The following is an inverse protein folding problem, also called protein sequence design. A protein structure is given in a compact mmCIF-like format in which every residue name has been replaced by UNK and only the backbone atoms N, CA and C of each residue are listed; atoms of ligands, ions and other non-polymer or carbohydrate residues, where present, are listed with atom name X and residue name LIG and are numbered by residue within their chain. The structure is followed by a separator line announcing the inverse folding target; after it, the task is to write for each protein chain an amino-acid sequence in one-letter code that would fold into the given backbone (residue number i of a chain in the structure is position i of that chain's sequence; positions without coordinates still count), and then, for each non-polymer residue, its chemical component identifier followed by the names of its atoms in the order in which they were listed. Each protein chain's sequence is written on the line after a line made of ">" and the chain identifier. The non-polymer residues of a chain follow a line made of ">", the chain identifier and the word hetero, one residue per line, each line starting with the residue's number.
data_IF_901378353066
#
_entry.id   IF_901378353066
#
_cell.length_a   1.000
_cell.length_b   1.000
_cell.length_c   1.000
_cell.angle_alpha   90.00
_cell.angle_beta   90.00
_cell.angle_gamma   90.00
#
_symmetry.space_group_name_H-M   'P 1'
#
loop_
_entity.id
_entity.type
_entity.pdbx_description
1 polymer ?
#
# COMPACT_ATOMS: atom_id res chain seq x y z
N UNK A 1 11.97 -2.71 2.22
CA UNK A 1 11.20 -3.12 2.72
C UNK A 1 10.59 -3.62 1.25
N UNK A 2 10.69 -5.17 1.25
CA UNK A 2 9.87 -5.44 -0.36
C UNK A 2 8.27 -5.47 -0.35
N UNK A 3 7.69 -5.29 -2.07
CA UNK A 3 6.61 -4.78 -2.09
C UNK A 3 5.87 -5.99 -1.44
N UNK A 4 6.29 -7.47 -1.85
CA UNK A 4 5.83 -8.54 -1.90
C UNK A 4 5.32 -8.33 -0.27
N UNK A 5 6.19 -8.20 0.52
CA UNK A 5 5.76 -7.36 2.38
C UNK A 5 4.19 -7.16 2.35
N UNK A 6 3.91 -6.46 1.50
CA UNK A 6 2.17 -5.95 1.26
C UNK A 6 1.45 -6.64 1.38
N UNK A 7 1.25 -8.29 1.27
CA UNK A 7 0.17 -9.21 1.77
C UNK A 7 0.19 -9.23 3.14
N UNK A 8 1.22 -8.53 4.12
CA UNK A 8 0.88 -8.85 5.90
C UNK A 8 -0.07 -8.15 6.35
N UNK A 9 -0.03 -6.81 5.70
CA UNK A 9 -1.70 -6.51 6.54
C UNK A 9 -2.97 -7.29 6.29
N UNK A 10 -3.60 -7.46 5.23
CA UNK A 10 -4.52 -8.70 4.98
C UNK A 10 -4.19 -9.58 5.88
N UNK A 11 -3.14 -11.13 5.81
CA UNK A 11 -2.75 -11.95 6.43
C UNK A 11 -3.18 -11.49 7.77
N UNK A 12 -2.13 -10.67 8.45
CA UNK A 12 -2.38 -10.32 10.32
C UNK A 12 -3.97 -10.06 10.84
N UNK A 13 -4.63 -9.20 9.81
CA UNK A 13 -6.00 -8.62 10.07
C UNK A 13 -7.30 -10.32 9.61
N UNK A 14 -6.93 -11.06 8.79
CA UNK A 14 -7.41 -12.26 8.27
C UNK A 14 -6.83 -13.04 9.93
N UNK A 15 -5.68 -13.28 10.34
CA UNK A 15 -5.73 -14.29 11.42
C UNK A 15 -5.99 -13.57 12.78
N UNK A 16 -6.05 -12.40 12.69
CA UNK A 16 -6.24 -11.69 14.36
C UNK A 16 -7.21 -12.37 15.00
N UNK A 17 -6.95 -13.36 15.93
CA UNK A 17 -7.86 -14.09 17.16
C UNK A 17 -6.74 -14.74 18.49
N UNK A 18 -7.71 -14.62 19.12
CA UNK A 18 -7.17 -14.83 20.90
C UNK A 18 -6.45 -13.67 21.30
N UNK A 19 -5.66 -13.58 22.40
CA UNK A 19 -5.26 -12.76 23.31
C UNK A 19 -4.17 -11.75 22.70
N UNK A 20 -3.84 -11.74 21.20
CA UNK A 20 -2.94 -11.14 20.65
C UNK A 20 -3.58 -10.10 19.27
N UNK A 21 -5.29 -10.67 19.31
CA UNK A 21 -6.18 -9.92 18.31
C UNK A 21 -5.78 -8.21 17.95
N UNK A 22 -5.96 -7.99 18.79
CA UNK A 22 -5.85 -6.35 19.02
C UNK A 22 -4.72 -5.97 18.88
N UNK A 23 -3.21 -6.34 19.33
CA UNK A 23 -1.82 -6.07 18.84
C UNK A 23 -1.79 -6.50 16.78
N UNK A 24 -2.67 -7.21 16.73
CA UNK A 24 -2.60 -8.14 15.47
C UNK A 24 -2.91 -7.07 14.54
N UNK A 25 -3.99 -6.68 14.65
CA UNK A 25 -4.60 -5.63 14.04
C UNK A 25 -3.82 -4.77 13.77
N UNK A 26 -3.83 -3.83 15.12
CA UNK A 26 -3.05 -2.54 15.06
C UNK A 26 -1.75 -2.53 14.28
N UNK A 27 -1.04 -3.79 14.35
CA UNK A 27 -0.18 -3.87 13.23
C UNK A 27 -0.20 -4.08 11.63
N UNK A 28 -1.18 -4.51 11.52
CA UNK A 28 -1.60 -5.06 10.34
C UNK A 28 -2.16 -3.34 9.80
N UNK A 29 -3.06 -2.74 10.38
CA UNK A 29 -3.29 -1.24 10.07
C UNK A 29 -1.89 -0.43 9.44
N UNK A 30 -1.18 -0.55 10.79
CA UNK A 30 0.24 0.13 10.78
C UNK A 30 1.44 -0.31 9.07
N UNK A 31 1.18 -1.84 9.04
CA UNK A 31 1.48 -1.78 7.74
C UNK A 31 0.77 -1.41 6.37
N UNK A 32 -0.44 -1.59 6.50
CA UNK A 32 -1.16 -1.13 5.11
C UNK A 32 -0.54 0.19 4.92
N UNK A 33 -1.07 0.97 5.90
CA UNK A 33 -0.54 2.59 5.81
C UNK A 33 1.01 2.80 5.47
N UNK A 34 1.75 1.67 5.94
CA UNK A 34 3.49 1.67 5.74
C UNK A 34 3.44 1.59 3.83
N UNK A 35 3.17 0.54 3.48
CA UNK A 35 2.30 -0.06 1.91
C UNK A 35 1.85 0.65 1.05
N UNK A 36 0.69 1.36 1.34
CA UNK A 36 0.17 2.64 1.14
C UNK A 36 1.34 3.85 0.42
N UNK A 37 2.05 4.34 1.54
CA UNK A 37 2.70 5.26 1.68
C UNK A 37 4.24 4.86 0.08
N UNK A 38 4.54 3.84 0.10
CA UNK A 38 4.75 3.09 -0.96
C UNK A 38 4.93 3.72 -2.00
N UNK A 39 3.55 3.78 -2.71
CA UNK A 39 2.98 4.87 -3.51
C UNK A 39 2.68 6.32 -3.74
N UNK A 40 2.00 6.65 -2.36
CA UNK A 40 1.84 7.67 -2.03
C UNK A 40 3.15 8.84 -1.97
N UNK A 41 4.38 8.53 -1.82
CA UNK A 41 5.27 8.89 -1.48
C UNK A 41 6.02 9.27 -2.31
N UNK A 42 6.01 8.00 -3.61
CA UNK A 42 6.34 8.21 -5.05
C UNK A 42 5.74 9.27 -6.08
N UNK A 43 6.59 9.69 -6.73
CA UNK A 43 5.71 10.74 -7.76
C UNK A 43 5.48 10.41 -9.07
N UNK A 44 5.24 9.12 -9.41
CA UNK A 44 4.22 8.30 -10.23
C UNK A 44 3.05 8.04 -9.52
N UNK A 45 3.15 7.74 -8.50
CA UNK A 45 1.90 7.08 -7.51
C UNK A 45 2.00 5.74 -7.17
N UNK A 46 3.16 5.13 -8.30
CA UNK A 46 3.22 3.61 -7.96
C UNK A 46 4.58 3.57 -7.05
N UNK A 47 3.95 2.07 -6.50
CA UNK A 47 5.35 1.78 -5.47
C UNK A 47 6.52 0.90 -6.06
N UNK A 48 7.94 0.94 -5.84
CA UNK A 48 9.04 0.46 -5.99
C UNK A 48 8.76 -0.99 -5.75
N UNK A 49 9.63 -1.82 -6.38
CA UNK A 49 9.23 -3.35 -6.22
C UNK A 49 10.50 -3.37 -4.44
N UNK A 50 11.41 -2.58 -4.18
CA UNK A 50 11.89 -2.33 -2.69
C UNK A 50 11.73 -0.82 -2.53
N UNK A 51 11.15 -0.57 -1.69
CA UNK A 51 11.48 0.44 -0.59
C UNK A 51 12.55 0.58 0.61
N UNK A 52 13.36 1.90 0.61
CA UNK A 52 13.83 2.08 1.68
C UNK A 52 13.35 3.48 2.68
N UNK A 53 13.49 3.06 4.11
CA UNK A 53 13.57 4.11 5.00
C UNK A 53 14.33 5.09 5.57
N UNK A 54 14.12 6.14 4.88
CA UNK A 54 15.02 7.78 4.73
C UNK A 54 14.74 7.87 6.52
N UNK A 55 15.74 9.36 6.40
CA UNK A 55 15.46 9.81 7.77
C UNK A 55 13.88 10.70 7.56
N UNK A 56 13.13 10.73 8.40
CA UNK A 56 12.16 11.53 8.69
C UNK A 56 10.73 10.66 7.92
N UNK A 57 10.88 8.77 8.23
CA UNK A 57 9.56 7.93 7.71
C UNK A 57 8.92 8.52 6.36
N UNK A 58 9.67 8.82 5.25
CA UNK A 58 9.84 8.74 3.73
C UNK A 58 10.11 7.87 3.46
N UNK A 59 9.19 7.16 2.58
CA UNK A 59 9.70 6.00 1.76
C UNK A 59 10.11 5.96 0.74
N UNK A 60 11.16 6.11 -0.03
CA UNK A 60 12.08 6.28 -1.02
C UNK A 60 12.10 4.99 -1.89
N UNK A 61 12.44 4.78 -3.09
CA UNK A 61 12.72 3.77 -3.74
C UNK A 61 14.02 3.05 -3.65
N UNK A 62 14.59 1.88 -3.23
CA UNK A 62 15.70 1.74 -3.50
C UNK A 62 16.53 1.63 -4.87
N UNK A 63 17.85 1.90 -5.13
CA UNK A 63 18.29 2.23 -5.75
C UNK A 63 18.06 1.53 -7.27
N UNK A 64 17.92 0.15 -6.76
CA UNK A 64 18.23 -1.14 -7.85
C UNK A 64 16.95 -1.46 -8.18
N UNK A 65 15.98 -1.00 -7.26
CA UNK A 65 14.36 -2.01 -7.44
C UNK A 65 13.79 -0.74 -7.52
N UNK A 66 14.00 0.53 -8.62
CA UNK A 66 12.78 1.62 -8.60
C UNK A 66 11.67 1.17 -9.55
N UNK A 67 11.81 0.21 -9.77
CA UNK A 67 11.10 -0.59 -11.24
C UNK A 67 9.44 -1.09 -10.59
N UNK A 68 8.25 -1.22 -11.13
CA UNK A 68 6.92 -1.13 -10.61
C UNK A 68 6.79 -2.53 -11.77
N UNK A 69 6.16 -3.93 -11.04
CA UNK A 69 6.06 -4.74 -12.16
C UNK A 69 4.31 -5.32 -11.68
N UNK A 70 3.31 -4.34 -11.51
CA UNK A 70 2.05 -4.71 -11.79
C UNK A 70 1.61 -5.92 -10.78
N UNK A 71 1.98 -5.41 -9.27
CA UNK A 71 2.08 -6.34 -8.36
C UNK A 71 0.54 -6.22 -7.13
N UNK A 72 0.18 -7.50 -7.08
CA UNK A 72 -1.02 -7.09 -6.41
C UNK A 72 -1.02 -7.19 -4.87
N UNK A 73 -0.31 -7.69 -3.79
CA UNK A 73 -0.55 -7.60 -2.62
C UNK A 73 -0.71 -6.51 -1.51
N UNK A 74 -0.49 -5.24 -1.96
CA UNK A 74 -1.56 -4.25 -1.75
C UNK A 74 -2.56 -3.94 -1.75
N UNK A 75 -3.04 -4.30 -3.00
CA UNK A 75 -4.50 -4.41 -3.57
C UNK A 75 -5.63 -5.58 -2.75
N UNK A 76 -4.75 -6.73 -2.88
CA UNK A 76 -5.46 -7.68 -1.69
C UNK A 76 -5.54 -7.48 -0.41
N UNK A 77 -4.43 -6.73 0.48
CA UNK A 77 -4.56 -5.89 1.65
C UNK A 77 -5.17 -5.23 2.12
N UNK A 78 -5.64 -4.08 1.16
CA UNK A 78 -6.69 -3.23 0.76
C UNK A 78 -8.21 -3.76 0.62
N UNK A 79 -8.32 -4.85 0.12
CA UNK A 79 -9.58 -5.76 -0.17
C UNK A 79 -9.70 -5.74 1.19
N UNK A 80 -8.93 -6.94 2.04
CA UNK A 80 -9.26 -7.66 3.01
C UNK A 80 -9.30 -6.66 4.31
N UNK A 81 -8.69 -5.45 4.23
CA UNK A 81 -8.80 -4.79 5.60
C UNK A 81 -10.68 -3.92 5.59
N UNK A 82 -10.48 -3.59 3.96
CA UNK A 82 -12.01 -3.04 3.68
C UNK A 82 -13.21 -3.87 4.18
N UNK A 83 -12.93 -5.26 3.92
CA UNK A 83 -14.02 -5.82 4.10
C UNK A 83 -13.86 -6.63 5.52
N UNK A 84 -13.05 -6.16 6.15
CA UNK A 84 -13.36 -6.63 7.73
C UNK A 84 -13.32 -5.03 8.35
N UNK A 85 -13.17 -4.08 8.08
CA UNK A 85 -13.40 -2.80 8.59
C UNK A 85 -14.08 -2.10 8.35
N UNK A 86 -14.92 -1.70 7.21
CA UNK A 86 -15.60 -1.07 5.97
C UNK A 86 -15.21 0.38 5.63
N UNK A 87 -13.83 0.59 6.80
CA UNK A 87 -13.28 1.97 6.11
C UNK A 87 -13.04 2.42 4.82
N UNK A 88 -13.72 3.64 4.15
CA UNK A 88 -13.88 3.80 3.28
C UNK A 88 -12.14 4.25 2.42
N UNK A 89 -11.39 4.87 3.28
CA UNK A 89 -9.53 5.12 3.26
C UNK A 89 -9.37 4.04 2.45
N UNK A 90 -9.38 2.52 2.45
CA UNK A 90 -8.72 1.68 1.73
C UNK A 90 -9.28 1.40 -0.11
N UNK A 91 -10.36 2.11 0.12
CA UNK A 91 -11.11 1.80 -1.25
C UNK A 91 -10.60 3.17 -1.83
N UNK A 92 -10.48 4.41 -1.16
CA UNK A 92 -9.54 5.83 -1.70
C UNK A 92 -8.20 5.07 -1.89
N UNK A 93 -7.52 4.94 -0.66
CA UNK A 93 -5.72 4.45 -1.28
C UNK A 93 -6.09 3.61 -2.70
N UNK A 94 -6.89 2.18 -2.64
CA UNK A 94 -7.36 1.41 -3.78
C UNK A 94 -7.46 2.60 -5.38
N UNK A 95 -8.27 3.27 -5.27
CA UNK A 95 -8.66 4.49 -6.75
C UNK A 95 -7.40 5.01 -6.45
N UNK A 96 -6.88 5.64 -6.09
CA UNK A 96 -5.31 6.43 -6.32
C UNK A 96 -4.10 5.31 -6.77
N UNK A 97 -3.93 4.14 -6.27
CA UNK A 97 -3.09 3.27 -7.06
C UNK A 97 -3.91 2.93 -8.08
N UNK A 98 -5.29 2.04 -8.88
CA UNK A 98 -5.48 2.00 -9.76
C UNK A 98 -5.67 3.30 -11.19
N UNK A 99 -6.12 4.53 -10.53
CA UNK A 99 -5.68 5.73 -11.54
C UNK A 99 -4.06 5.97 -11.87
N UNK A 100 -3.11 6.01 -10.56
CA UNK A 100 -1.89 5.49 -11.54
C UNK A 100 -1.32 4.63 -12.34
N UNK A 101 -1.74 3.23 -11.79
CA UNK A 101 -1.75 2.13 -13.22
C UNK A 101 -2.49 2.37 -14.29
N UNK A 102 -3.72 3.20 -14.60
CA UNK A 102 -4.04 3.59 -15.76
C UNK A 102 -3.28 4.56 -16.26
N UNK A 103 -2.90 5.37 -15.92
CA UNK A 103 -1.87 6.48 -16.30
C UNK A 103 -0.69 6.30 -16.85
N UNK A 104 -0.21 5.23 -16.05
CA UNK A 104 1.54 4.84 -16.25
C UNK A 104 1.77 3.90 -16.90
N UNK A 105 0.94 2.86 -17.19
CA UNK A 105 1.49 1.64 -17.07
C UNK A 105 0.40 1.16 -18.79
N UNK A 106 -0.44 1.73 -18.73
CA UNK A 106 -1.21 1.01 -20.00
C UNK A 106 -0.38 1.47 -21.49
N UNK A 107 -1.03 0.52 -22.00
CA UNK A 107 -0.24 0.81 -23.76
C UNK A 107 -1.00 1.10 -24.80
N UNK A 108 -1.14 1.44 -25.95
CA UNK A 108 -2.07 1.92 -26.84
C UNK A 108 -2.30 0.67 -27.97
N UNK A 109 -1.54 -0.10 -27.71
CA UNK A 109 -1.73 -1.38 -27.82
C UNK A 109 -2.39 -2.64 -27.17
N UNK A 110 -3.10 -1.94 -26.39
CA UNK A 110 -3.92 -2.74 -24.91
C UNK A 110 -3.20 -3.55 -24.28
N UNK A 111 -3.67 -3.84 -23.19
CA UNK A 111 -2.94 -3.93 -21.76
C UNK A 111 -2.14 -3.24 -21.14
N UNK A 112 -1.13 -3.68 -20.37
CA UNK A 112 -0.36 -3.10 -19.13
C UNK A 112 1.04 -3.62 -19.37
N UNK A 113 2.14 -2.36 -19.01
CA UNK A 113 2.87 -2.76 -19.10
C UNK A 113 4.06 -2.42 -17.79
N UNK A 114 5.26 -3.16 -17.35
CA UNK A 114 6.03 -2.33 -16.09
C UNK A 114 6.53 -0.95 -16.16
N UNK A 115 6.83 -0.28 -15.03
CA UNK A 115 7.73 0.37 -15.51
C UNK A 115 9.08 0.47 -15.19
N UNK A 116 10.06 1.13 -15.74
CA UNK A 116 11.25 1.07 -15.30
C UNK A 116 12.06 2.29 -14.00
N UNK A 117 11.25 2.86 -13.39
CA UNK A 117 11.57 3.73 -12.60
C UNK A 117 10.46 4.28 -12.24
N UNK A 118 9.49 4.30 -11.21
CA UNK A 118 9.54 5.22 -10.43
C UNK A 118 8.81 6.37 -10.20
N UNK A 119 10.16 6.90 -9.72
CA UNK A 119 10.94 8.19 -9.59
C UNK A 119 10.99 8.91 -10.40
N UNK A 120 10.35 8.95 -11.98
CA UNK A 120 10.51 9.60 -12.85
C UNK A 120 9.01 9.78 -13.35
N UNK A 121 8.92 11.10 -13.37
CA UNK A 121 6.85 11.14 -13.95
C UNK A 121 7.02 11.96 -15.36
N UNK A 122 6.61 11.63 -16.44
CA UNK A 122 6.41 10.26 -16.68
C UNK A 122 7.22 8.83 -16.13
N UNK A 123 6.94 8.09 -15.60
CA UNK A 123 7.54 6.72 -15.32
C UNK A 123 8.42 6.31 -16.59
N UNK A 124 9.78 5.98 -17.46
CA UNK A 124 9.56 4.68 -18.73
C UNK A 124 9.15 3.59 -18.40
N UNK A 125 8.26 3.19 -18.82
CA UNK A 125 7.81 1.73 -19.80
C UNK A 125 8.67 0.90 -19.98
N UNK A 126 8.35 0.02 -19.57
CA UNK A 126 8.79 -1.51 -20.50
C UNK A 126 8.68 -1.90 -21.97
N UNK A 127 9.80 -2.01 -22.57
CA UNK A 127 9.34 -2.36 -23.74
C UNK A 127 8.49 -3.18 -24.07
N UNK A 128 7.11 -3.21 -25.16
CA UNK A 128 6.39 -4.19 -25.46
C UNK A 128 6.67 -5.18 -26.51
N UNK A 129 6.87 -6.28 -25.93
CA UNK A 129 7.41 -7.41 -27.18
C UNK A 129 6.01 -7.58 -27.35
N UNK A 130 5.74 -7.67 -29.02
CA UNK A 130 4.75 -8.42 -29.85
C UNK A 130 5.40 -9.41 -29.86
N UNK A 131 4.52 -10.57 -30.13
CA UNK A 131 5.17 -12.24 -30.89
C UNK A 131 4.14 -11.80 -31.82
N UNK A 132 5.27 -12.22 -32.69
CA UNK A 132 4.57 -12.08 -34.51
C UNK A 132 4.05 -13.41 -34.45
N UNK A 133 3.13 -13.92 -35.26
CA UNK A 133 2.51 -14.89 -35.57
C UNK A 133 3.73 -15.89 -35.78
N UNK A 134 4.78 -15.74 -36.47
CA UNK A 134 5.81 -16.88 -36.66
C UNK A 134 7.11 -17.15 -35.68
N UNK A 135 6.50 -16.23 -33.98
CA UNK A 135 7.02 -17.13 -33.36
C UNK A 135 8.08 -16.29 -32.91
N UNK A 136 8.56 -15.55 -33.96
CA UNK A 136 9.62 -14.38 -33.52
C UNK A 136 9.16 -13.12 -32.95
N UNK A 137 10.11 -12.79 -31.60
CA UNK A 137 9.97 -11.89 -30.40
C UNK A 137 10.45 -10.71 -31.51
N UNK A 138 9.34 -9.36 -31.70
CA UNK A 138 9.64 -7.91 -32.68
C UNK A 138 9.41 -7.15 -31.53
N UNK A 139 10.74 -6.12 -30.91
CA UNK A 139 10.93 -5.59 -30.26
C UNK A 139 9.68 -4.50 -31.09
N UNK A 140 9.00 -3.87 -30.79
CA UNK A 140 7.96 -2.15 -31.08
C UNK A 140 9.36 -0.91 -30.47
N UNK A 141 9.92 -0.74 -31.39
CA UNK A 141 11.38 0.60 -30.94
C UNK A 141 9.54 1.41 -30.92
N UNK A 142 9.12 2.06 -29.70
CA UNK A 142 9.23 3.27 -29.23
C UNK A 142 10.26 4.45 -30.15
N UNK A 143 9.89 5.45 -30.43
CA UNK A 143 10.76 6.28 -30.79
C UNK A 143 11.69 7.16 -29.99
N UNK A 144 12.24 6.70 -28.99
CA UNK A 144 13.34 7.30 -27.92
C UNK A 144 13.98 6.78 -28.01
N UNK A 145 15.30 7.96 -28.41
CA UNK A 145 17.15 6.61 -28.68
C UNK A 145 17.19 6.49 -27.20
N UNK A 146 17.74 5.43 -26.73
CA UNK A 146 17.88 4.84 -25.48
C UNK A 146 19.68 4.01 -26.22
N UNK A 147 20.26 5.09 -25.16
CA UNK A 147 21.63 4.32 -25.33
C UNK A 147 21.92 3.80 -23.87
N UNK A 148 21.35 3.24 -23.38
CA UNK A 148 21.33 1.88 -22.43
C UNK A 148 21.16 0.61 -22.35
N UNK A 149 22.10 -0.61 -22.09
CA UNK A 149 21.60 -2.30 -22.12
C UNK A 149 20.05 -2.24 -21.46
N UNK A 150 19.16 -3.18 -21.51
CA UNK A 150 18.30 -3.44 -21.15
C UNK A 150 18.46 -4.04 -19.90
N UNK A 151 17.95 -3.41 -18.59
CA UNK A 151 18.36 -3.27 -17.09
C UNK A 151 17.46 -4.55 -16.41
N UNK A 152 16.66 -4.99 -17.56
CA UNK A 152 15.85 -5.95 -16.85
C UNK A 152 15.43 -7.18 -17.54
N UNK A 153 15.78 -8.32 -16.86
CA UNK A 153 15.56 -9.81 -17.89
C UNK A 153 13.91 -9.94 -18.36
N UNK A 154 13.29 -9.24 -17.67
CA UNK A 154 12.03 -9.34 -17.66
C UNK A 154 10.94 -8.55 -18.70
N UNK A 155 11.85 -7.92 -19.78
CA UNK A 155 11.18 -6.73 -20.78
C UNK A 155 9.52 -7.34 -21.00
N UNK A 156 8.67 -5.66 -20.83
CA UNK A 156 7.57 -5.71 -21.55
C UNK A 156 6.59 -6.84 -21.40
N UNK A 157 6.49 -8.00 -20.34
CA UNK A 157 5.64 -8.37 -20.25
C UNK A 157 4.36 -8.20 -19.63
N UNK A 158 2.79 -8.18 -19.39
CA UNK A 158 2.20 -8.25 -18.76
C UNK A 158 1.87 -9.35 -18.34
N UNK A 159 2.50 -9.56 -16.51
CA UNK A 159 2.55 -10.42 -15.94
C UNK A 159 0.83 -11.09 -15.89
N UNK A 160 1.10 -12.56 -15.50
CA UNK A 160 -0.30 -13.05 -15.77
C UNK A 160 -0.93 -13.00 -14.10
N UNK A 161 -0.39 -12.54 -13.02
CA UNK A 161 -1.24 -12.00 -11.76
C UNK A 161 -1.76 -10.52 -12.06
N UNK A 162 -1.50 -9.63 -12.97
CA UNK A 162 -1.71 -8.46 -13.03
C UNK A 162 -3.61 -8.87 -13.10
N UNK A 163 -3.74 -9.72 -14.34
CA UNK A 163 -5.24 -9.48 -14.40
C UNK A 163 -5.76 -10.64 -12.92
N UNK A 164 -5.04 -11.80 -13.17
CA UNK A 164 -5.56 -12.60 -12.28
C UNK A 164 -5.44 -12.65 -10.69
N UNK A 165 -4.92 -11.35 -9.78
CA UNK A 165 -4.59 -11.03 -9.07
C UNK A 165 -4.94 -9.30 -8.53
N UNK A 166 -4.23 -8.59 -9.22
CA UNK A 166 -4.08 -7.07 -9.03
C UNK A 166 -5.33 -6.45 -9.52
N UNK A 167 -5.77 -6.72 -10.46
CA UNK A 167 -7.33 -6.39 -11.15
C UNK A 167 -8.60 -6.57 -10.36
N UNK A 168 -8.23 -8.51 -9.88
CA UNK A 168 -9.11 -8.89 -9.61
C UNK A 168 -9.63 -8.20 -8.27
N UNK A 169 -8.59 -7.97 -7.20
CA UNK A 169 -8.40 -7.79 -6.20
C UNK A 169 -9.05 -5.76 -5.86
N UNK A 170 -8.43 -5.21 -6.93
CA UNK A 170 -9.15 -4.04 -7.13
C UNK A 170 -11.14 -4.20 -7.74
N UNK A 171 -11.50 -4.97 -8.33
CA UNK A 171 -12.79 -5.13 -8.67
C UNK A 171 -13.44 -5.36 -7.78
N UNK A 172 -12.74 -6.30 -7.00
CA UNK A 172 -13.83 -6.69 -5.63
C UNK A 172 -13.95 -5.56 -4.54
N UNK A 173 -12.57 -4.84 -4.64
CA UNK A 173 -12.25 -4.01 -3.87
C UNK A 173 -13.58 -2.40 -3.68
N UNK A 174 -13.53 -2.46 -5.02
CA UNK A 174 -14.53 -1.62 -5.48
C UNK A 174 -16.27 -1.95 -5.62
N UNK A 175 -16.02 -3.22 -5.62
CA UNK A 175 -17.56 -4.36 -5.58
C UNK A 175 -18.98 -3.55 -4.32
N UNK A 176 -19.74 -4.25 -4.22
CA UNK A 176 -20.62 -4.10 -3.17
C UNK A 176 -20.42 -5.06 -1.35
N UNK A 177 -19.40 -5.53 -1.97
CA UNK A 177 -18.92 -7.02 -0.95
C UNK A 177 -19.31 -8.31 -1.21
N UNK A 178 -20.42 -7.79 -2.06
CA UNK A 178 -21.09 -9.69 -2.04
C UNK A 178 -20.58 -10.73 -2.55
N UNK A 179 -19.84 -10.47 -3.72
CA UNK A 179 -18.81 -11.34 -4.41
C UNK A 179 -18.03 -12.09 -3.46
N UNK A 180 -17.93 -13.44 -3.16
CA UNK A 180 -17.04 -13.80 -2.16
C UNK A 180 -16.54 -13.19 -0.93
N UNK A 181 -17.58 -13.73 -0.15
CA UNK A 181 -17.52 -12.76 1.16
C UNK A 181 -16.31 -13.41 2.04
N UNK A 182 -15.43 -12.99 3.21
CA UNK A 182 -14.34 -13.45 3.40
C UNK A 182 -14.93 -14.56 5.00
N UNK A 183 -16.09 -14.35 5.07
CA UNK A 183 -16.90 -15.64 5.93
C UNK A 183 -16.92 -16.87 5.11
N UNK A 184 -16.84 -17.07 4.55
CA UNK A 184 -17.12 -18.03 3.35
C UNK A 184 -15.97 -18.85 2.53
N UNK A 185 -15.17 -17.79 2.04
CA UNK A 185 -14.13 -18.01 1.36
C UNK A 185 -12.57 -17.17 1.70
N UNK A 186 -11.77 -18.41 1.46
CA UNK A 186 -10.19 -17.44 1.40
C UNK A 186 -9.48 -17.62 -0.18
N UNK A 187 -8.72 -16.59 -0.59
CA UNK A 187 -8.30 -16.74 -1.54
C UNK A 187 -6.79 -17.38 -1.34
N UNK A 188 -6.49 -18.18 -2.90
CA UNK A 188 -5.02 -18.71 -2.64
C UNK A 188 -4.01 -17.87 -2.98
N UNK A 189 -2.50 -17.73 -3.35
CA UNK A 189 -1.46 -17.11 -3.84
C UNK A 189 -2.19 -16.68 -5.30
N UNK A 190 -2.78 -16.97 -5.94
CA UNK A 190 -3.28 -16.92 -7.66
C UNK A 190 -4.52 -16.15 -7.19
N UNK A 191 -4.87 -15.17 -5.66
CA UNK A 191 -6.35 -15.13 -5.97
C UNK A 191 -7.67 -15.86 -6.28
N UNK A 192 -7.42 -17.25 -6.31
CA UNK A 192 -8.41 -17.97 -6.70
C UNK A 192 -9.01 -18.29 -5.36
N UNK A 193 -10.59 -17.78 -5.18
CA UNK A 193 -11.35 -18.06 -4.33
C UNK A 193 -11.56 -19.59 -3.98
N UNK A 194 -11.32 -19.90 -2.74
CA UNK A 194 -11.42 -21.30 -2.21
C UNK A 194 -12.76 -21.21 -1.18
N UNK A 195 -13.62 -22.43 -1.10
CA UNK A 195 -14.82 -21.90 -0.24
C UNK A 195 -14.41 -22.52 0.95
N UNK A 196 -14.64 -22.42 2.38
CA UNK A 196 -14.38 -22.48 3.52
C UNK A 196 -15.85 -23.70 3.73
N UNK A 197 -14.77 -24.86 4.53
CA UNK A 197 -15.80 -25.82 4.56
C UNK A 197 -16.59 -25.69 5.99
N UNK A 198 -17.89 -25.57 6.48
CA UNK A 198 -19.09 -25.17 7.55
C UNK A 198 -18.33 -25.83 8.64
N UNK A 199 -17.04 -26.46 9.24
CA UNK A 199 -16.49 -27.21 10.08
C UNK A 199 -16.05 -26.31 10.70
N UNK A 200 -15.03 -25.21 9.46
CA UNK A 200 -13.86 -24.66 9.77
C UNK A 200 -14.37 -23.15 9.40
N UNK A 201 -15.77 -22.39 9.51
CA UNK A 201 -16.15 -21.39 9.35
C UNK A 201 -15.35 -20.52 10.90
N UNK A 202 -14.21 -19.77 10.73
CA UNK A 202 -13.97 -18.74 11.56
C UNK A 202 -14.97 -17.20 11.40
N UNK A 203 -15.49 -17.17 12.52
CA UNK A 203 -16.28 -16.10 12.72
C UNK A 203 -15.26 -15.16 13.02
N UNK A 204 -15.17 -14.04 11.77
CA UNK A 204 -14.11 -12.99 12.21
C UNK A 204 -14.78 -11.98 12.99
N UNK A 205 -14.58 -12.37 14.75
CA UNK A 205 -14.96 -11.72 15.61
C UNK A 205 -13.78 -10.32 15.55
N UNK A 206 -14.12 -9.53 14.85
CA UNK A 206 -13.33 -8.25 15.61
C UNK A 206 -13.90 -7.75 17.06
N UNK A 207 -13.27 -8.01 18.04
CA UNK A 207 -13.41 -7.42 19.05
C UNK A 207 -13.71 -5.90 19.40
N UNK A 208 -14.49 -5.85 20.68
CA UNK A 208 -15.03 -4.59 20.69
C UNK A 208 -13.57 -3.53 20.63
N UNK A 209 -13.55 -2.82 20.41
CA UNK A 209 -11.93 -1.42 20.27
C UNK A 209 -12.08 -0.86 21.40
N UNK A 210 -11.44 -0.42 22.14
CA UNK A 210 -11.44 0.65 23.14
C UNK A 210 -11.89 1.89 22.59
N UNK A 211 -12.76 3.08 23.33
CA UNK A 211 -13.39 3.72 22.91
C UNK A 211 -11.82 5.10 22.36
N UNK A 212 -12.78 5.78 21.59
CA UNK A 212 -11.72 6.56 20.72
C UNK A 212 -11.13 7.70 21.87
N UNK A 213 -12.59 8.42 22.69
CA UNK A 213 -12.35 8.94 23.88
C UNK A 213 -10.82 8.74 24.83
N UNK A 214 -10.82 7.50 25.11
CA UNK A 214 -9.61 7.12 25.82
C UNK A 214 -8.17 7.22 25.10
N UNK A 215 -8.02 7.26 23.98
CA UNK A 215 -6.98 7.51 23.18
C UNK A 215 -6.27 9.14 23.10
N UNK A 216 -7.41 9.70 22.50
CA UNK A 216 -7.08 11.41 22.77
C UNK A 216 -6.83 12.15 23.99
N UNK A 217 -7.39 11.15 24.87
CA UNK A 217 -6.35 11.33 26.61
C UNK A 217 -5.31 11.33 26.67
N UNK A 218 -4.59 10.21 25.87
CA UNK A 218 -3.33 10.19 26.02
C UNK A 218 -2.32 10.82 25.22
N UNK A 219 -2.55 11.12 24.23
CA UNK A 219 -2.17 12.04 23.17
C UNK A 219 -0.87 13.22 23.42
N UNK A 220 0.58 13.28 23.86
CA UNK A 220 1.33 14.05 23.97
C UNK A 220 1.00 15.55 23.25
N UNK A 221 0.77 16.56 24.12
CA UNK A 221 1.20 17.89 23.51
C UNK A 221 2.39 18.31 22.83
N UNK A 222 2.54 17.98 21.45
CA UNK A 222 3.54 18.54 20.45
C UNK A 222 3.81 19.74 20.72
N UNK A 223 5.30 20.20 20.92
CA UNK A 223 6.00 21.20 21.34
C UNK A 223 6.16 21.61 19.65
N UNK A 224 5.82 23.09 18.94
CA UNK A 224 5.97 23.66 17.64
C UNK A 224 6.80 24.19 17.95
N UNK A 225 8.05 24.16 17.53
CA UNK A 225 9.77 25.17 17.29
C UNK A 225 9.01 26.27 16.62
N UNK A 226 9.70 27.38 17.12
CA UNK A 226 9.31 28.63 16.41
C UNK A 226 10.40 29.32 15.38
N UNK A 227 10.03 29.95 14.82
CA UNK A 227 10.92 30.50 13.68
C UNK A 227 12.53 30.77 14.28
N UNK A 228 12.89 31.37 15.39
CA UNK A 228 13.63 31.25 15.79
C UNK A 228 14.67 30.09 15.97
N UNK A 229 14.18 28.75 16.75
CA UNK A 229 14.82 27.81 16.74
C UNK A 229 15.14 27.12 15.45
N UNK A 230 14.10 26.97 14.17
CA UNK A 230 14.68 26.99 12.98
C UNK A 230 16.04 28.05 12.38
N UNK A 231 16.38 29.44 12.18
CA UNK A 231 16.88 29.78 11.94
C UNK A 231 18.17 29.72 13.09
N UNK A 232 18.23 29.02 14.26
CA UNK A 232 19.57 29.01 15.16
C UNK A 232 19.91 27.72 14.51
N UNK A 233 19.27 26.46 14.45
CA UNK A 233 19.41 25.44 13.41
C UNK A 233 20.23 25.41 12.84
N UNK A 234 19.52 25.98 11.55
CA UNK A 234 20.27 26.44 10.22
C UNK A 234 21.65 27.28 10.21
N UNK A 235 21.90 27.48 11.38
CA UNK A 235 23.75 28.35 11.77
C UNK A 235 24.14 27.65 12.38
N UNK A 236 23.50 26.56 12.56
CA UNK A 236 24.52 25.21 13.26
C UNK A 236 24.31 25.13 14.54
N UNK A 237 23.27 25.42 15.15
CA UNK A 237 23.46 25.39 16.80
C UNK A 237 22.55 23.98 17.53
N UNK A 238 23.61 22.98 17.80
CA UNK A 238 23.41 21.54 17.79
C UNK A 238 21.96 21.68 19.15
N UNK A 239 22.03 22.49 19.85
CA UNK A 239 20.65 22.74 21.00
C UNK A 239 19.25 22.98 20.02
N UNK A 240 19.42 23.72 19.22
CA UNK A 240 18.10 23.86 18.35
C UNK A 240 17.95 22.61 17.31
N UNK A 241 18.89 22.15 17.06
CA UNK A 241 18.84 20.99 15.81
C UNK A 241 18.42 20.10 16.91
N UNK A 242 18.60 19.50 18.06
CA UNK A 242 18.10 18.41 19.04
C UNK A 242 17.14 18.83 19.30
N UNK A 243 16.34 20.17 19.74
CA UNK A 243 14.49 20.30 20.00
C UNK A 243 14.37 20.22 18.18
N UNK A 244 14.87 20.38 17.07
CA UNK A 244 13.78 20.31 15.90
C UNK A 244 13.53 18.39 16.05
N UNK A 245 14.90 17.85 16.10
CA UNK A 245 14.99 16.23 16.15
C UNK A 245 13.80 16.25 16.98
N UNK A 246 13.56 16.83 18.63
CA UNK A 246 12.47 16.17 19.01
C UNK A 246 11.73 16.35 18.94
N UNK A 247 11.13 17.15 18.28
CA UNK A 247 9.80 18.18 17.38
C UNK A 247 8.99 17.40 16.69
N UNK A 248 10.33 16.81 16.04
CA UNK A 248 9.57 15.95 14.66
C UNK A 248 9.51 14.62 15.16
N UNK A 249 10.04 14.26 15.71
CA UNK A 249 9.61 12.65 16.29
C UNK A 249 8.35 12.80 17.48
N UNK A 250 8.33 14.12 18.34
CA UNK A 250 7.09 13.93 19.05
C UNK A 250 6.00 14.18 17.97
N UNK A 251 6.22 15.03 16.48
CA UNK A 251 5.04 14.99 15.63
C UNK A 251 4.84 13.60 15.30
N UNK A 252 5.98 12.54 14.19
CA UNK A 252 5.45 11.35 14.09
C UNK A 252 5.22 10.51 15.35
N UNK A 253 5.19 10.79 16.57
CA UNK A 253 4.31 9.76 17.18
C UNK A 253 3.02 10.43 17.19
N UNK A 254 2.72 11.45 17.06
CA UNK A 254 1.30 12.04 17.29
C UNK A 254 0.60 11.28 16.03
N UNK A 255 1.45 11.83 14.78
CA UNK A 255 0.56 11.58 13.64
C UNK A 255 0.63 9.84 13.64
N UNK A 256 1.47 8.83 14.34
CA UNK A 256 1.03 7.48 14.20
C UNK A 256 -0.57 7.71 15.42
N UNK A 257 -0.36 8.12 16.52
CA UNK A 257 -1.20 8.42 17.45
C UNK A 257 -2.47 8.24 16.38
N UNK A 258 -2.63 9.56 15.60
CA UNK A 258 -3.83 10.32 15.42
C UNK A 258 -4.18 9.13 14.17
N UNK A 259 -3.42 8.54 13.45
CA UNK A 259 -3.75 7.77 12.48
C UNK A 259 -4.55 6.46 12.83
N UNK A 260 -3.93 5.91 14.26
CA UNK A 260 -4.66 5.37 15.14
C UNK A 260 -5.82 5.86 15.53
N UNK A 261 -5.89 6.83 16.03
CA UNK A 261 -6.63 7.30 16.67
C UNK A 261 -8.43 7.24 15.44
N UNK A 262 -8.14 8.18 14.40
CA UNK A 262 -9.13 8.06 12.94
C UNK A 262 -9.57 6.99 12.55
N UNK A 263 -8.82 5.59 12.85
CA UNK A 263 -8.84 4.85 12.09
C UNK A 263 -9.44 3.93 13.03
N UNK A 264 -9.30 4.20 14.46
CA UNK A 264 -10.49 3.10 15.65
C UNK A 264 -11.38 4.18 15.48
N UNK A 265 -11.80 5.48 15.20
CA UNK A 265 -13.36 6.25 15.45
C UNK A 265 -14.07 5.59 13.58
N UNK A 266 -13.14 5.63 12.86
CA UNK A 266 -13.72 4.87 11.92
C UNK A 266 -14.57 3.22 12.40
N UNK A 267 -13.81 2.25 12.77
CA UNK A 267 -14.03 1.15 12.82
C UNK A 267 -14.78 1.20 13.60
N UNK A 268 -15.29 2.31 15.06
CA UNK A 268 -16.38 2.27 16.01
C UNK A 268 -17.50 2.40 15.39
N UNK A 269 -17.40 3.69 14.41
CA UNK A 269 -18.94 4.27 13.93
C UNK A 269 -19.20 3.51 13.12
N UNK A 270 -19.15 2.10 12.52
CA UNK A 270 -19.76 1.14 11.42
C UNK A 270 -19.92 -0.13 11.99
N UNK A 271 -19.41 -0.60 13.43
CA UNK A 271 -20.51 -1.34 14.03
C UNK A 271 -21.98 -1.58 14.26
N UNK A 272 -22.63 -1.81 13.63
CA UNK A 272 -24.24 -2.34 13.80
C UNK A 272 -24.75 -2.10 15.21
N UNK A 273 -25.47 -1.41 15.62
CA UNK A 273 -26.06 -1.58 16.95
C UNK A 273 -27.57 -2.50 16.75
N UNK A 274 -26.94 -3.61 16.74
CA UNK A 274 -28.32 -4.72 16.76
C UNK A 274 -28.46 -4.06 18.11
N UNK A 275 -29.75 -3.94 18.16
CA UNK A 275 -30.62 -4.37 19.09
C UNK A 275 -31.49 -5.42 19.33
#
# INVERSE_FOLDING_TARGET
>A
MDHLACFAPGMLALGAEGARANADRELAVALMHTCYRMYADSPSGLAPEIAAFGHRTHVVAADQAKHFLLRPETSESLLILWRLTGDPIYREWGWHIFGAIETHTKVATGGYVPVKDVTVVPPPQDEVRQLLPSGTCMQVLTTAPHTAPPSSPQGGRMESFFTAETLKYLYLLFGDGSEYPLTEYVFNTEAHPLRIHDEYRYGARWGSLPAVEELEAEAPAVPRPDAATHAAAAAGNRTAEAQLEAADRAADELLELRGRVELRAALIRQIPTTH
#
